data_IF_037479574673
#
_entry.id   IF_037479574673
#
_cell.length_a   1.000
_cell.length_b   1.000
_cell.length_c   1.000
_cell.angle_alpha   90.00
_cell.angle_beta   90.00
_cell.angle_gamma   90.00
#
_symmetry.space_group_name_H-M   'P 1'
#
loop_
_entity.id
_entity.type
_entity.pdbx_description
1 polymer ?
#
# COMPACT_ATOMS: atom_id res chain seq x y z
N UNK A 1 20.59 19.35 9.30
CA UNK A 1 20.67 18.42 8.80
C UNK A 1 19.53 17.65 7.54
N UNK A 2 18.64 18.64 7.45
CA UNK A 2 17.88 17.93 6.54
C UNK A 2 17.64 17.07 5.89
N UNK A 3 17.30 15.71 5.83
CA UNK A 3 17.62 14.61 4.86
C UNK A 3 16.73 14.69 3.91
N UNK A 4 17.35 13.77 3.08
CA UNK A 4 16.79 13.72 0.90
C UNK A 4 16.05 12.99 1.35
N UNK A 5 15.40 12.46 2.42
CA UNK A 5 13.80 11.18 2.17
C UNK A 5 12.84 11.41 1.27
N UNK A 6 12.63 12.71 1.35
CA UNK A 6 11.01 13.07 0.49
C UNK A 6 11.07 12.58 -0.76
N UNK A 7 12.54 12.62 -1.99
CA UNK A 7 12.40 12.08 -2.97
C UNK A 7 12.24 10.87 -3.14
N UNK A 8 12.93 9.50 -2.03
CA UNK A 8 13.43 8.36 -1.98
C UNK A 8 11.90 7.69 -2.25
N UNK A 9 11.13 8.27 -1.55
CA UNK A 9 9.52 7.57 -0.93
C UNK A 9 8.97 7.56 -2.90
N UNK A 10 9.60 8.56 -3.47
CA UNK A 10 8.55 8.74 -4.85
C UNK A 10 9.05 8.07 -6.08
N UNK A 11 10.48 7.62 -5.79
CA UNK A 11 11.34 6.91 -6.34
C UNK A 11 10.37 5.32 -6.37
N UNK A 12 10.36 5.24 -4.96
CA UNK A 12 10.26 3.81 -4.49
C UNK A 12 8.51 3.37 -4.94
N UNK A 13 7.72 4.39 -4.91
CA UNK A 13 6.16 3.54 -4.94
C UNK A 13 5.78 4.38 -5.65
N UNK A 14 5.66 4.09 -6.96
CA UNK A 14 5.21 4.94 -8.40
C UNK A 14 3.32 4.72 -8.02
N UNK A 15 2.35 5.58 -7.89
CA UNK A 15 0.92 5.71 -8.14
C UNK A 15 0.38 5.39 -9.37
N UNK A 16 -0.39 4.38 -9.53
CA UNK A 16 -0.93 4.13 -11.05
C UNK A 16 -1.92 5.33 -11.68
N UNK A 17 -1.81 5.60 -12.38
CA UNK A 17 -2.19 6.39 -13.39
C UNK A 17 -2.96 6.54 -13.97
N UNK A 18 -3.09 4.91 -14.16
CA UNK A 18 -4.84 4.73 -15.24
C UNK A 18 -6.26 4.88 -14.34
N UNK A 19 -7.05 5.57 -14.92
CA UNK A 19 -8.38 5.37 -14.19
C UNK A 19 -9.16 4.17 -13.69
N UNK A 20 -9.04 3.75 -12.28
CA UNK A 20 -9.60 2.77 -12.02
C UNK A 20 -11.05 2.46 -11.60
N UNK A 21 -11.22 1.48 -12.59
CA UNK A 21 -12.87 0.74 -12.30
C UNK A 21 -13.13 0.19 -10.99
N UNK A 22 -11.92 -0.38 -10.49
CA UNK A 22 -12.42 -1.57 -9.42
C UNK A 22 -11.02 -1.16 -8.32
N UNK A 23 -11.36 -1.45 -7.12
CA UNK A 23 -10.05 -1.22 -6.20
C UNK A 23 -10.13 0.42 -5.64
N UNK A 24 -9.56 0.90 -4.50
CA UNK A 24 -9.51 1.55 -3.93
C UNK A 24 -8.41 2.75 -5.47
N UNK A 25 -9.03 4.10 -5.10
CA UNK A 25 -8.14 5.52 -5.92
C UNK A 25 -6.35 5.25 -5.48
N UNK A 26 -5.79 5.20 -4.63
CA UNK A 26 -4.78 5.10 -4.36
C UNK A 26 -3.85 4.31 -4.34
N UNK A 27 -4.15 3.00 -5.71
CA UNK A 27 -3.38 2.10 -5.88
C UNK A 27 -1.77 2.29 -6.14
N UNK A 28 -0.60 1.82 -6.17
CA UNK A 28 0.81 2.02 -6.61
C UNK A 28 0.76 0.68 -7.70
N UNK A 29 1.87 1.42 -8.72
CA UNK A 29 2.13 0.39 -9.29
C UNK A 29 2.92 -0.73 -8.94
N UNK A 30 2.39 -2.12 -9.42
CA UNK A 30 3.19 -3.11 -8.87
C UNK A 30 4.44 -3.41 -10.19
N UNK A 31 5.58 -3.25 -9.73
CA UNK A 31 6.74 -3.46 -11.06
C UNK A 31 6.99 -5.10 -11.52
N UNK A 32 6.97 -5.54 -12.76
CA UNK A 32 6.69 -6.68 -13.24
C UNK A 32 7.80 -7.57 -13.04
N UNK A 33 8.80 -7.69 -12.72
CA UNK A 33 9.43 -8.83 -12.32
C UNK A 33 10.86 -7.76 -11.74
N UNK A 34 11.42 -8.87 -10.58
CA UNK A 34 12.37 -9.46 -9.87
C UNK A 34 13.51 -9.69 -10.44
N UNK A 35 14.50 -8.88 -10.79
CA UNK A 35 15.79 -9.18 -10.91
C UNK A 35 17.20 -8.45 -9.87
N UNK A 36 16.39 -7.45 -9.14
CA UNK A 36 17.29 -6.80 -7.99
C UNK A 36 17.35 -7.46 -6.85
N UNK A 37 18.43 -8.75 -6.72
CA UNK A 37 17.56 -9.88 -5.70
C UNK A 37 18.40 -9.54 -4.20
N UNK A 38 18.19 -8.27 -4.06
CA UNK A 38 18.12 -7.84 -2.26
C UNK A 38 17.26 -6.81 -1.86
N UNK A 39 17.19 -5.95 -2.95
CA UNK A 39 16.77 -4.09 -2.76
C UNK A 39 15.51 -3.96 -3.15
N UNK A 40 14.13 -4.82 -4.17
CA UNK A 40 12.95 -4.60 -4.33
C UNK A 40 11.64 -5.43 -3.98
N UNK A 41 12.66 -6.65 -3.20
CA UNK A 41 11.60 -7.35 -2.34
C UNK A 41 10.42 -7.11 -1.68
N UNK A 42 11.42 -5.68 -0.51
CA UNK A 42 10.44 -5.51 0.12
C UNK A 42 9.14 -4.32 -0.41
N UNK A 43 9.64 -3.40 -1.29
CA UNK A 43 8.95 -2.66 -1.67
C UNK A 43 7.56 -3.38 -3.12
N UNK A 44 7.82 -4.51 -3.25
CA UNK A 44 6.60 -5.31 -4.21
C UNK A 44 6.08 -5.93 -3.30
N UNK A 45 6.36 -6.26 -1.74
CA UNK A 45 5.58 -6.82 -0.82
C UNK A 45 4.51 -5.59 -0.15
N UNK A 46 5.02 -4.55 0.17
CA UNK A 46 4.60 -3.87 0.44
C UNK A 46 3.70 -3.18 -0.90
N UNK A 47 3.65 -3.00 -1.62
CA UNK A 47 2.91 -2.43 -2.69
C UNK A 47 1.62 -3.47 -2.96
N UNK A 48 2.09 -5.10 -2.54
CA UNK A 48 1.14 -5.78 -2.67
C UNK A 48 0.05 -5.87 -1.94
N UNK A 49 0.42 -5.65 -0.50
CA UNK A 49 -0.04 -5.42 0.38
C UNK A 49 -1.26 -4.30 0.39
N UNK A 50 -0.23 -3.20 0.48
CA UNK A 50 -0.98 -1.59 0.21
C UNK A 50 -2.48 -1.88 -1.09
N UNK A 51 -2.20 -2.77 -2.25
CA UNK A 51 -2.85 -2.69 -3.17
C UNK A 51 -4.42 -3.63 -2.84
N UNK A 52 -3.65 -4.52 -1.75
CA UNK A 52 -5.07 -5.52 -1.58
C UNK A 52 -5.66 -5.01 -0.68
N UNK A 53 -5.47 -3.34 0.27
CA UNK A 53 -6.56 -2.87 1.20
C UNK A 53 -7.94 -2.64 0.62
N UNK A 54 -8.63 -2.88 1.48
CA UNK A 54 -10.32 -2.46 1.27
C UNK A 54 -10.51 -0.49 1.06
N UNK A 55 -11.26 -0.31 0.08
CA UNK A 55 -11.27 1.17 0.26
C UNK A 55 -11.50 2.03 1.25
N UNK A 56 -12.70 1.43 2.20
CA UNK A 56 -12.83 2.00 3.76
C UNK A 56 -11.91 2.19 4.35
N UNK A 57 -10.30 1.26 4.84
CA UNK A 57 -9.55 1.48 5.28
C UNK A 57 -8.71 2.47 4.62
N UNK A 58 -8.14 2.79 3.47
CA UNK A 58 -7.59 3.31 2.47
C UNK A 58 -7.85 5.28 2.79
N UNK A 59 -9.41 5.01 2.84
CA UNK A 59 -9.63 6.14 2.78
C UNK A 59 -10.46 7.50 3.74
N UNK A 60 -10.31 6.36 5.02
CA UNK A 60 -10.50 6.65 6.47
C UNK A 60 -9.40 7.60 6.89
N UNK A 61 -10.18 8.92 7.44
CA UNK A 61 -9.46 9.68 7.98
C UNK A 61 -8.63 10.42 9.09
N UNK A 62 -8.29 8.99 9.77
CA UNK A 62 -7.71 9.39 11.02
C UNK A 62 -7.56 7.97 10.97
N UNK A 63 -6.31 7.20 12.27
CA UNK A 63 -5.82 6.14 12.70
C UNK A 63 -6.47 5.43 13.24
N UNK A 64 -7.64 6.06 14.08
CA UNK A 64 -8.42 5.40 14.91
C UNK A 64 -9.92 4.64 13.84
N UNK A 65 -10.30 5.24 13.07
CA UNK A 65 -10.86 4.49 11.77
C UNK A 65 -9.97 3.75 11.36
N UNK A 66 -9.11 3.82 10.73
CA UNK A 66 -8.13 2.73 9.99
C UNK A 66 -8.27 1.61 10.84
N UNK A 67 -7.83 1.49 12.27
CA UNK A 67 -7.90 0.67 13.34
C UNK A 67 -9.55 -0.49 13.45
N UNK A 68 -10.31 0.47 13.81
CA UNK A 68 -11.55 0.05 13.78
C UNK A 68 -11.68 -0.97 12.01
N UNK A 69 -12.00 -0.60 11.10
CA UNK A 69 -12.19 -0.96 9.88
C UNK A 69 -11.54 -1.99 9.72
N UNK A 70 -10.00 -2.03 9.49
CA UNK A 70 -9.17 -3.21 9.73
C UNK A 70 -9.61 -4.42 10.31
N UNK A 71 -10.19 -3.73 11.80
CA UNK A 71 -10.15 -4.90 12.91
C UNK A 71 -11.73 -5.29 12.36
N UNK A 72 -12.04 -4.68 12.00
CA UNK A 72 -13.68 -5.35 11.45
C UNK A 72 -13.74 -6.39 10.19
N UNK A 73 -12.53 -5.87 9.55
CA UNK A 73 -12.66 -7.19 8.06
C UNK A 73 -11.49 -8.30 8.79
N UNK A 74 -10.44 -7.92 9.66
CA UNK A 74 -9.54 -8.97 9.98
C UNK A 74 -9.51 -9.34 11.14
N UNK A 75 -9.36 -10.52 11.89
CA UNK A 75 -8.99 -10.58 13.37
C UNK A 75 -7.64 -10.50 13.68
N UNK A 76 -7.19 -10.25 15.11
CA UNK A 76 -6.21 -9.88 15.39
C UNK A 76 -4.65 -11.04 14.63
N UNK A 77 -5.24 -12.23 14.20
CA UNK A 77 -4.21 -12.87 13.35
C UNK A 77 -4.03 -12.34 12.07
N UNK A 78 -4.90 -11.93 11.40
CA UNK A 78 -4.39 -11.12 10.00
C UNK A 78 -5.52 -11.86 9.18
N UNK A 79 -6.35 -13.11 9.89
CA UNK A 79 -7.52 -13.58 8.97
C UNK A 79 -8.72 -12.90 8.83
N UNK A 80 -9.48 -12.56 7.06
CA UNK A 80 -10.47 -12.10 7.12
C UNK A 80 -11.75 -13.06 7.47
N UNK A 81 -12.32 -12.31 8.78
CA UNK A 81 -13.36 -13.13 8.93
C UNK A 81 -14.33 -13.99 8.31
#
# INVERSE_FOLDING_TARGET
MGGQYKDLCQDLFIPRTATVTRGHPLRLEESRFHHQHRRGFFTVRAVRLWNSLPEDVVMAKSIEEVKRDWMSVYDITGYRH
#
